data_IF_077849305815
#
_entry.id   IF_077849305815
#
_cell.length_a   1.000
_cell.length_b   1.000
_cell.length_c   1.000
_cell.angle_alpha   90.00
_cell.angle_beta   90.00
_cell.angle_gamma   90.00
#
_symmetry.space_group_name_H-M   'P 1'
#
loop_
_entity.id
_entity.type
_entity.pdbx_description
1 polymer ?
#
# COMPACT_ATOMS: atom_id res chain seq x y z
N UNK A 1 -6.50 -0.87 -10.40
CA UNK A 1 -6.27 -1.06 -11.32
C UNK A 1 -7.30 -1.13 -12.79
N UNK A 2 -8.37 -1.63 -12.15
CA UNK A 2 -9.67 -1.76 -13.41
C UNK A 2 -10.21 -0.29 -13.96
N UNK A 3 -10.04 0.11 -13.30
CA UNK A 3 -10.52 1.87 -13.36
C UNK A 3 -9.64 2.81 -14.17
N UNK A 4 -8.05 1.96 -14.89
CA UNK A 4 -7.11 3.05 -15.69
C UNK A 4 -7.43 1.85 -17.20
N UNK A 5 -7.05 2.87 -17.52
CA UNK A 5 -6.48 2.40 -19.26
C UNK A 5 -5.40 1.91 -19.32
N UNK A 6 -5.09 0.82 -20.02
CA UNK A 6 -3.52 0.36 -20.25
C UNK A 6 -2.35 1.27 -20.23
N UNK A 7 -3.28 2.86 -21.49
CA UNK A 7 -2.03 3.76 -21.74
C UNK A 7 -1.62 4.40 -20.50
N UNK A 8 -2.62 4.67 -19.57
CA UNK A 8 -2.52 5.22 -18.30
C UNK A 8 -1.94 4.50 -17.40
N UNK A 9 -2.25 2.71 -17.30
CA UNK A 9 -1.01 2.49 -16.20
C UNK A 9 0.58 2.87 -16.86
N UNK A 10 0.73 2.47 -18.57
CA UNK A 10 1.91 2.43 -18.92
C UNK A 10 2.76 3.74 -19.12
N UNK A 11 2.02 4.65 -18.80
CA UNK A 11 2.53 5.91 -18.73
C UNK A 11 3.26 6.40 -17.02
N UNK A 12 2.19 6.22 -16.39
CA UNK A 12 2.49 6.21 -14.63
C UNK A 12 3.88 5.10 -14.65
N UNK A 13 3.64 4.05 -14.90
CA UNK A 13 4.91 3.31 -15.21
C UNK A 13 6.11 3.43 -15.57
N UNK A 14 5.82 4.61 -16.54
CA UNK A 14 7.49 5.05 -17.20
C UNK A 14 7.71 6.11 -16.13
N UNK A 15 6.70 7.03 -16.29
CA UNK A 15 6.96 7.99 -14.84
C UNK A 15 7.69 7.66 -13.83
N UNK A 16 7.28 6.51 -12.98
CA UNK A 16 7.39 6.42 -11.96
C UNK A 16 9.14 5.19 -12.11
N UNK A 17 9.25 4.75 -13.01
CA UNK A 17 10.57 4.38 -13.81
C UNK A 17 11.43 4.94 -14.06
N UNK A 18 11.55 6.06 -14.78
CA UNK A 18 12.39 7.58 -14.62
C UNK A 18 12.65 7.70 -13.84
N UNK A 19 11.89 8.06 -12.64
CA UNK A 19 12.37 8.57 -11.73
C UNK A 19 12.96 7.38 -10.40
N UNK A 20 13.03 6.31 -10.70
CA UNK A 20 13.23 5.42 -9.75
C UNK A 20 12.51 5.05 -8.18
N UNK A 21 10.85 5.67 -8.84
CA UNK A 21 9.83 5.40 -7.69
C UNK A 21 9.65 4.09 -7.75
N UNK A 22 9.09 3.45 -6.37
CA UNK A 22 7.96 2.41 -6.67
C UNK A 22 6.78 2.72 -7.10
N UNK A 23 5.79 1.78 -7.50
CA UNK A 23 4.03 2.12 -7.96
C UNK A 23 3.77 0.22 -7.43
N UNK A 24 2.50 0.53 -6.57
CA UNK A 24 1.46 -0.19 -6.01
C UNK A 24 0.06 0.26 -6.20
N UNK A 25 -0.45 -0.11 -7.49
CA UNK A 25 -1.70 -0.36 -8.00
C UNK A 25 -3.06 -0.87 -7.01
N UNK A 26 -3.90 0.29 -6.74
CA UNK A 26 -4.38 -0.78 -6.18
C UNK A 26 -5.40 -1.62 -6.77
N UNK A 27 -5.98 -3.34 -6.35
CA UNK A 27 -6.46 -3.75 -6.80
C UNK A 27 -8.14 -3.88 -6.54
N UNK A 28 -8.74 -4.07 -7.48
CA UNK A 28 -10.59 -4.07 -7.50
C UNK A 28 -11.01 -5.27 -8.19
N UNK A 29 -12.44 -5.53 -8.11
CA UNK A 29 -13.47 -4.68 -7.25
C UNK A 29 -13.14 -5.04 -5.78
N UNK A 30 -14.05 -4.46 -5.29
CA UNK A 30 -14.02 -4.68 -3.84
C UNK A 30 -15.45 -4.76 -3.36
N UNK A 31 -15.66 -4.98 -1.99
CA UNK A 31 -17.36 -5.10 -1.68
C UNK A 31 -18.19 -4.35 -1.72
N UNK A 32 -17.12 -2.68 -1.06
CA UNK A 32 -17.80 -1.81 -1.41
C UNK A 32 -18.21 -1.16 -3.09
N UNK A 33 -17.87 -1.63 -4.24
CA UNK A 33 -18.53 -1.58 -4.86
C UNK A 33 -19.86 -2.50 -5.62
N UNK A 34 -20.14 -3.55 -4.80
CA UNK A 34 -21.12 -4.29 -5.21
C UNK A 34 -22.92 -3.88 -4.86
N UNK A 35 -23.42 -4.51 -4.48
CA UNK A 35 -24.57 -4.18 -4.33
C UNK A 35 -24.79 -4.98 -2.94
N UNK A 36 -24.28 -5.50 -2.10
CA UNK A 36 -24.22 -5.66 -1.13
C UNK A 36 -24.62 -4.67 0.18
N UNK A 37 -25.24 -4.37 0.71
CA UNK A 37 -25.36 -3.18 1.93
C UNK A 37 -24.50 -3.90 3.15
N UNK A 38 -23.92 -4.76 3.30
CA UNK A 38 -22.66 -4.99 4.52
C UNK A 38 -21.62 -3.80 4.69
N UNK A 39 -21.02 -3.71 3.40
CA UNK A 39 -19.61 -2.53 3.57
C UNK A 39 -20.26 -1.59 3.93
N UNK A 40 -21.26 -1.21 3.41
CA UNK A 40 -21.53 0.14 3.81
C UNK A 40 -22.14 0.23 5.57
N UNK A 41 -22.43 -1.07 6.46
CA UNK A 41 -22.76 -1.20 8.09
C UNK A 41 -21.85 -0.48 8.77
N UNK A 42 -22.08 -0.28 9.76
CA UNK A 42 -20.93 0.41 11.14
C UNK A 42 -20.37 -0.81 11.10
N UNK A 43 -20.96 -2.12 11.35
CA UNK A 43 -20.10 -3.41 11.83
C UNK A 43 -19.25 -4.01 10.19
N UNK A 44 -19.62 -3.66 9.23
CA UNK A 44 -19.23 -4.56 8.06
C UNK A 44 -18.33 -3.78 7.41
N UNK A 45 -18.16 -2.70 8.09
CA UNK A 45 -16.94 -1.57 7.19
C UNK A 45 -15.49 -1.37 6.73
N UNK A 46 -15.23 -2.87 7.63
CA UNK A 46 -13.96 -3.11 7.53
C UNK A 46 -13.96 -4.40 6.82
N UNK A 47 -14.94 -4.74 5.71
CA UNK A 47 -15.33 -5.56 4.57
C UNK A 47 -15.12 -5.17 3.29
N UNK A 48 -15.74 -4.03 3.26
CA UNK A 48 -15.59 -2.95 2.71
C UNK A 48 -14.62 -3.03 1.07
N UNK A 49 -13.38 -3.71 1.54
CA UNK A 49 -11.71 -3.95 0.62
C UNK A 49 -11.46 -4.97 0.11
N UNK A 50 -12.49 -6.15 0.93
CA UNK A 50 -12.62 -7.48 0.67
C UNK A 50 -13.02 -7.99 -1.12
N UNK A 51 -12.44 -9.07 -1.28
CA UNK A 51 -13.30 -9.69 -2.71
C UNK A 51 -14.58 -10.64 -2.18
N UNK A 52 -16.04 -10.14 -2.63
CA UNK A 52 -16.74 -10.75 -2.74
C UNK A 52 -17.52 -11.60 -3.63
N UNK A 53 -17.18 -12.89 -3.70
CA UNK A 53 -17.56 -14.19 -4.23
C UNK A 53 -16.10 -14.55 -5.21
N UNK A 54 -16.75 -15.34 -5.78
CA UNK A 54 -15.36 -15.59 -7.06
C UNK A 54 -15.27 -14.82 -8.16
N UNK A 55 -16.48 -14.26 -8.49
CA UNK A 55 -16.41 -13.48 -9.39
C UNK A 55 -15.69 -12.14 -9.43
N UNK A 56 -15.44 -11.46 -8.17
CA UNK A 56 -14.36 -10.51 -7.70
C UNK A 56 -13.16 -10.69 -7.52
N UNK A 57 -13.13 -12.20 -7.13
CA UNK A 57 -11.58 -12.43 -6.76
C UNK A 57 -11.32 -12.81 -8.03
N UNK A 58 -12.30 -13.63 -9.36
CA UNK A 58 -11.57 -13.74 -10.55
C UNK A 58 -10.84 -12.38 -11.12
N UNK A 59 -11.88 -11.05 -10.94
CA UNK A 59 -11.52 -10.35 -11.68
C UNK A 59 -10.22 -9.39 -11.24
N UNK A 60 -9.85 -9.88 -9.76
CA UNK A 60 -8.44 -9.50 -8.93
C UNK A 60 -7.37 -9.98 -9.62
N UNK A 61 -7.14 -11.23 -9.76
CA UNK A 61 -6.86 -11.69 -10.50
C UNK A 61 -6.12 -11.31 -11.79
N UNK A 62 -6.96 -10.92 -12.55
CA UNK A 62 -7.05 -10.92 -14.14
C UNK A 62 -6.38 -9.35 -14.25
N UNK A 63 -7.11 -8.39 -13.22
CA UNK A 63 -5.97 -6.81 -12.64
C UNK A 63 -4.66 -7.03 -12.57
N UNK A 64 -4.46 -8.24 -11.61
CA UNK A 64 -2.74 -8.12 -11.27
C UNK A 64 -2.15 -8.92 -12.30
N UNK A 65 -2.44 -9.96 -13.66
CA UNK A 65 -1.94 -10.24 -14.52
C UNK A 65 -1.83 -9.01 -15.04
N UNK A 66 -2.63 -8.09 -15.63
CA UNK A 66 -3.03 -6.88 -16.70
C UNK A 66 -1.95 -6.05 -16.42
N UNK A 67 -1.76 -5.57 -14.74
CA UNK A 67 -0.64 -5.11 -14.20
C UNK A 67 0.62 -5.37 -14.49
N UNK A 68 0.99 -6.89 -14.17
CA UNK A 68 2.09 -6.95 -14.30
C UNK A 68 2.94 -7.20 -15.88
N UNK A 69 1.70 -7.53 -17.24
CA UNK A 69 1.84 -7.17 -18.28
C UNK A 69 2.01 -6.32 -18.62
N UNK A 70 1.76 -5.09 -18.19
CA UNK A 70 2.16 -3.62 -18.62
C UNK A 70 3.59 -3.00 -17.71
N UNK A 71 4.55 -3.90 -16.89
CA UNK A 71 5.43 -3.48 -16.58
C UNK A 71 5.20 -3.09 -15.07
N UNK A 72 3.81 -3.07 -14.34
CA UNK A 72 3.62 -2.63 -13.23
C UNK A 72 4.79 -3.43 -12.04
N UNK A 73 4.93 -3.31 -10.88
CA UNK A 73 6.00 -4.76 -10.24
C UNK A 73 5.23 -3.99 -9.13
N UNK A 74 4.11 -3.76 -8.77
CA UNK A 74 3.63 -3.75 -6.79
C UNK A 74 2.09 -3.82 -7.11
N UNK A 75 1.55 -4.48 -6.11
CA UNK A 75 -0.43 -4.00 -6.00
C UNK A 75 -0.57 -3.80 -4.42
N UNK A 76 -1.22 -3.24 -4.40
CA UNK A 76 -2.14 -2.94 -3.50
C UNK A 76 -3.21 -3.37 -2.56
N UNK A 77 -3.18 -4.84 -1.86
CA UNK A 77 -4.47 -5.85 -1.77
C UNK A 77 -4.64 -5.87 -0.09
N UNK A 78 -6.22 -5.91 -0.61
CA UNK A 78 -6.85 -5.94 1.21
C UNK A 78 -7.31 -7.36 1.18
N UNK A 79 -7.30 -7.98 0.65
CA UNK A 79 -8.34 -9.70 0.81
C UNK A 79 -6.84 -10.28 1.31
N UNK A 80 -7.02 -11.42 2.08
CA UNK A 80 -6.18 -12.40 2.44
C UNK A 80 -5.99 -13.51 1.60
N UNK A 81 -7.39 -13.80 0.75
CA UNK A 81 -7.22 -14.51 -0.61
C UNK A 81 -6.37 -14.64 -1.25
N UNK A 82 -6.73 -13.21 -1.71
CA UNK A 82 -5.76 -12.88 -2.71
C UNK A 82 -4.39 -12.72 -2.75
N UNK A 83 -3.89 -12.26 -1.28
CA UNK A 83 -2.34 -12.39 -0.99
C UNK A 83 -2.50 -13.89 -0.98
N UNK A 84 -2.64 -14.94 -1.16
CA UNK A 84 -2.28 -16.55 -0.86
C UNK A 84 -2.54 -16.55 -2.49
N UNK A 85 -3.49 -16.20 -3.19
CA UNK A 85 -3.18 -16.74 -4.89
C UNK A 85 -2.47 -15.70 -5.57
N UNK A 86 -1.57 -14.44 -5.10
CA UNK A 86 -0.71 -13.88 -5.54
C UNK A 86 0.75 -14.61 -5.41
N UNK A 87 1.23 -15.40 -4.04
CA UNK A 87 2.00 -16.02 -3.69
C UNK A 87 2.38 -17.11 -4.56
N UNK A 88 0.81 -17.86 -4.98
CA UNK A 88 1.14 -18.79 -5.84
C UNK A 88 1.40 -18.88 -6.91
N UNK A 89 0.90 -17.43 -7.32
CA UNK A 89 0.98 -16.94 -9.15
C UNK A 89 2.91 -16.85 -9.20
N UNK A 90 3.47 -16.14 -7.91
CA UNK A 90 4.57 -16.01 -8.29
C UNK A 90 5.37 -17.46 -8.40
N UNK A 91 5.13 -18.40 -7.68
CA UNK A 91 5.52 -19.49 -7.67
C UNK A 91 5.23 -20.57 -9.10
N UNK A 92 4.25 -19.87 -9.58
CA UNK A 92 4.10 -20.61 -10.94
C UNK A 92 4.50 -19.83 -12.12
N UNK A 93 5.27 -18.42 -12.27
CA UNK A 93 5.44 -17.66 -12.79
C UNK A 93 4.39 -17.04 -13.55
N UNK A 94 3.16 -17.14 -12.96
CA UNK A 94 1.95 -16.58 -13.85
C UNK A 94 2.49 -14.85 -13.18
N UNK A 95 2.90 -14.72 -12.11
CA UNK A 95 3.36 -13.36 -11.91
C UNK A 95 5.09 -13.20 -11.45
N UNK A 96 5.67 -12.16 -12.11
CA UNK A 96 6.98 -12.11 -11.77
C UNK A 96 7.58 -12.42 -10.31
N UNK A 97 8.58 -12.74 -9.82
CA UNK A 97 8.93 -13.33 -8.61
C UNK A 97 9.25 -12.26 -7.87
N UNK A 98 9.60 -11.17 -8.13
CA UNK A 98 9.49 -9.63 -7.91
C UNK A 98 8.51 -8.91 -7.59
N UNK A 99 7.44 -9.31 -8.41
CA UNK A 99 6.08 -8.53 -8.13
C UNK A 99 5.60 -8.71 -6.29
N UNK A 100 5.69 -7.49 -6.10
CA UNK A 100 5.61 -6.71 -4.76
C UNK A 100 4.26 -6.54 -3.93
N UNK A 101 3.80 -7.65 -2.99
CA UNK A 101 2.26 -7.38 -2.92
C UNK A 101 2.83 -6.90 -1.56
N UNK A 102 1.84 -5.19 -1.74
CA UNK A 102 1.38 -4.93 -0.39
C UNK A 102 -0.06 -4.83 0.25
N UNK A 103 0.21 -5.16 1.60
CA UNK A 103 -1.56 -5.29 1.93
C UNK A 103 -1.78 -3.90 2.89
N UNK A 104 -2.95 -3.69 3.04
CA UNK A 104 -3.68 -2.82 2.82
C UNK A 104 -4.01 -2.94 4.72
N UNK A 105 -3.62 -1.25 4.92
CA UNK A 105 -4.06 -0.92 6.26
C UNK A 105 -5.75 -1.67 6.88
N UNK A 106 -6.21 -1.63 6.06
CA UNK A 106 -7.79 -1.72 5.87
C UNK A 106 -7.87 -3.58 6.43
N UNK A 107 -6.74 -4.11 6.27
CA UNK A 107 -7.01 -5.68 6.92
C UNK A 107 -6.73 -5.88 8.25
N UNK A 108 -6.40 -4.55 8.54
CA UNK A 108 -6.53 -4.37 10.32
C UNK A 108 -5.68 -5.61 10.97
N UNK A 109 -4.71 -6.18 10.79
CA UNK A 109 -3.88 -7.53 11.79
C UNK A 109 -3.06 -6.21 12.24
N UNK A 110 -3.28 -6.49 13.89
CA UNK A 110 -2.77 -5.28 14.32
C UNK A 110 -1.97 -5.98 16.36
N UNK A 111 -2.07 -7.29 15.91
CA UNK A 111 -1.02 -7.85 16.63
C UNK A 111 0.11 -8.68 15.94
N UNK A 112 1.33 -9.24 16.86
CA UNK A 112 2.30 -9.97 16.29
C UNK A 112 2.01 -11.01 15.56
N UNK A 113 0.86 -12.19 15.87
CA UNK A 113 0.78 -13.04 14.92
C UNK A 113 -0.11 -13.29 13.72
N UNK A 114 -1.08 -12.23 14.09
CA UNK A 114 -1.56 -11.96 12.90
C UNK A 114 -0.94 -10.99 11.54
N UNK A 115 0.54 -10.42 11.69
CA UNK A 115 0.98 -9.80 11.05
C UNK A 115 1.61 -10.64 10.53
N UNK A 116 2.61 -11.61 11.08
CA UNK A 116 3.15 -12.54 11.03
C UNK A 116 2.53 -13.69 9.95
N UNK A 117 1.10 -14.02 10.03
CA UNK A 117 0.14 -14.91 9.12
C UNK A 117 0.51 -14.13 8.25
N UNK A 118 0.24 -12.95 7.63
CA UNK A 118 -0.11 -12.35 6.34
C UNK A 118 1.42 -12.61 5.73
N UNK A 119 2.49 -12.55 6.30
CA UNK A 119 4.00 -12.67 6.16
C UNK A 119 4.23 -14.11 5.21
N UNK A 120 3.73 -15.00 6.26
CA UNK A 120 3.71 -16.39 5.73
C UNK A 120 2.63 -16.66 4.31
N UNK A 121 1.24 -16.01 4.79
CA UNK A 121 0.62 -16.15 3.45
C UNK A 121 0.61 -15.51 2.11
N UNK A 122 2.17 -14.84 2.08
CA UNK A 122 2.33 -14.15 1.06
C UNK A 122 2.74 -12.27 0.77
N UNK A 123 2.41 -11.83 1.91
CA UNK A 123 2.46 -10.52 1.74
C UNK A 123 3.83 -10.15 1.91
N UNK A 124 4.25 -9.12 0.93
CA UNK A 124 5.84 -8.43 0.83
C UNK A 124 5.64 -7.35 1.77
N UNK A 125 5.17 -6.74 1.81
CA UNK A 125 5.35 -5.40 2.76
C UNK A 125 3.63 -5.37 3.79
N UNK A 126 3.24 -5.05 5.39
CA UNK A 126 2.39 -4.98 5.38
C UNK A 126 2.01 -3.87 6.32
N UNK A 127 0.77 -2.69 5.78
CA UNK A 127 0.81 -1.57 6.57
C UNK A 127 0.10 -1.59 7.76
N UNK A 128 0.60 -1.47 8.71
CA UNK A 128 -0.23 -1.68 10.21
C UNK A 128 -1.17 -0.58 10.42
N UNK A 129 -2.14 -0.85 11.68
CA UNK A 129 -2.94 -0.02 11.80
C UNK A 129 -2.21 1.35 12.43
N UNK A 130 -3.15 2.49 12.22
CA UNK A 130 -2.43 3.78 12.54
C UNK A 130 -2.49 4.35 14.08
N UNK A 131 -3.45 3.81 14.78
CA UNK A 131 -3.62 3.56 16.05
C UNK A 131 -2.55 3.47 16.90
N UNK A 132 -1.41 2.46 16.60
CA UNK A 132 -1.03 1.44 17.41
C UNK A 132 0.47 1.97 18.17
N UNK A 133 0.35 2.13 19.49
CA UNK A 133 1.91 2.56 20.04
C UNK A 133 3.01 1.99 19.97
N UNK A 134 3.72 2.67 20.24
CA UNK A 134 5.62 2.63 19.59
C UNK A 134 5.51 0.73 20.69
N UNK A 135 5.25 0.28 21.66
CA UNK A 135 5.53 -0.93 22.51
C UNK A 135 4.63 -2.21 21.33
N UNK A 136 3.44 -1.84 21.18
CA UNK A 136 2.55 -2.43 20.33
C UNK A 136 2.93 -2.81 19.18
N UNK A 137 3.86 -1.54 18.54
CA UNK A 137 4.39 -1.51 17.45
C UNK A 137 5.92 -2.69 17.12
N UNK A 138 6.73 -2.32 18.34
CA UNK A 138 8.00 -3.11 18.76
C UNK A 138 7.89 -4.84 18.76
N UNK A 139 6.49 -4.65 19.27
CA UNK A 139 6.14 -6.57 19.29
C UNK A 139 5.60 -7.18 18.12
N UNK A 140 5.51 -6.10 16.91
CA UNK A 140 4.85 -6.66 15.78
C UNK A 140 6.37 -6.59 14.77
N UNK A 141 7.37 -5.46 14.79
CA UNK A 141 8.32 -6.07 14.41
C UNK A 141 9.33 -7.51 15.31
N UNK A 142 9.41 -7.72 16.20
CA UNK A 142 9.64 -8.87 16.78
C UNK A 142 9.41 -9.96 16.03
N UNK A 143 8.15 -10.03 15.35
CA UNK A 143 7.50 -11.50 15.00
C UNK A 143 7.41 -11.19 13.20
N UNK A 144 8.35 -10.06 12.79
CA UNK A 144 8.08 -10.43 11.30
C UNK A 144 9.32 -9.68 10.70
N UNK A 145 10.04 -10.46 9.23
CA UNK A 145 10.96 -9.35 8.73
C UNK A 145 10.79 -8.51 7.48
N UNK A 146 9.56 -8.76 6.78
CA UNK A 146 8.99 -7.78 6.28
C UNK A 146 9.27 -6.43 6.24
N UNK A 147 9.15 -5.74 5.35
CA UNK A 147 8.69 -4.01 5.83
C UNK A 147 7.56 -3.66 6.45
N UNK A 148 7.59 -2.91 7.15
CA UNK A 148 6.11 -2.75 7.49
C UNK A 148 5.77 -1.25 7.09
N UNK A 149 4.84 -0.69 6.62
CA UNK A 149 4.20 0.44 6.02
C UNK A 149 3.90 0.82 7.38
N UNK A 150 4.05 2.70 7.55
CA UNK A 150 3.27 2.98 8.70
C UNK A 150 2.85 4.48 8.45
N UNK A 151 1.72 4.64 8.84
CA UNK A 151 0.74 6.15 8.54
C UNK A 151 1.54 7.06 9.72
N UNK A 152 2.32 8.03 9.33
CA UNK A 152 2.47 9.34 10.16
C UNK A 152 1.31 10.59 9.80
N UNK A 153 0.60 10.61 9.34
CA UNK A 153 -0.59 10.96 8.92
C UNK A 153 -1.41 10.34 8.10
N UNK A 154 -2.80 10.07 8.81
CA UNK A 154 -3.56 9.42 8.03
C UNK A 154 -4.91 9.46 8.12
N UNK A 155 -5.48 9.56 6.81
CA UNK A 155 -6.60 10.68 6.57
C UNK A 155 -8.05 9.78 7.62
N UNK A 156 -8.82 10.64 7.62
CA UNK A 156 -9.94 10.94 8.37
C UNK A 156 -10.77 9.40 8.65
N UNK A 157 -10.96 8.79 7.62
CA UNK A 157 -11.62 7.43 7.24
C UNK A 157 -10.61 6.29 8.09
N UNK A 158 -9.57 6.60 8.08
CA UNK A 158 -8.61 5.66 8.59
C UNK A 158 -7.98 5.97 9.93
N UNK A 159 -8.95 7.11 11.25
CA UNK A 159 -8.55 7.60 12.31
C UNK A 159 -8.21 9.13 12.53
N UNK A 160 -7.93 9.59 11.32
CA UNK A 160 -7.33 10.73 11.24
C UNK A 160 -6.15 11.53 11.81
N UNK A 161 -4.99 10.35 11.75
CA UNK A 161 -3.82 10.86 12.81
C UNK A 161 -2.92 11.34 12.55
N UNK A 162 -2.23 12.15 13.39
CA UNK A 162 -0.98 12.89 12.81
C UNK A 162 0.32 12.58 14.48
N UNK A 163 1.06 12.31 13.69
CA UNK A 163 2.16 11.96 14.85
C UNK A 163 3.92 12.05 13.84
N UNK A 164 3.83 12.76 13.50
CA UNK A 164 4.69 13.44 12.70
C UNK A 164 5.51 13.33 13.42
N UNK A 165 6.07 13.74 15.12
CA UNK A 165 7.01 13.40 16.11
C UNK A 165 7.24 12.43 16.10
N UNK A 166 7.53 11.54 15.94
CA UNK A 166 7.56 10.03 16.54
C UNK A 166 7.98 9.24 15.47
N UNK A 167 8.45 9.94 14.18
CA UNK A 167 9.14 9.18 13.00
C UNK A 167 10.39 9.00 13.20
N UNK A 168 10.95 9.75 14.13
CA UNK A 168 12.29 8.73 14.69
C UNK A 168 12.64 7.95 15.33
N UNK A 169 11.80 7.51 16.30
CA UNK A 169 11.12 6.38 17.10
C UNK A 169 10.44 5.44 16.60
N UNK A 170 9.55 5.66 15.36
CA UNK A 170 9.32 4.55 14.51
C UNK A 170 10.25 4.23 13.20
N UNK A 171 11.13 4.89 12.62
CA UNK A 171 12.16 4.53 12.36
C UNK A 171 13.41 3.23 12.86
N UNK A 172 13.53 3.60 14.45
CA UNK A 172 14.26 3.22 15.35
C UNK A 172 13.29 1.23 15.63
N UNK A 173 12.27 1.53 15.52
CA UNK A 173 11.62 0.61 15.96
C UNK A 173 11.49 -0.38 14.66
N UNK A 174 10.81 0.62 13.62
CA UNK A 174 10.17 -0.27 12.96
C UNK A 174 11.07 -1.06 11.95
N UNK A 175 12.18 -0.43 11.63
CA UNK A 175 13.12 -1.00 10.09
C UNK A 175 13.07 -2.13 10.13
N UNK A 176 13.30 -2.07 8.68
CA UNK A 176 12.94 -1.73 7.39
C UNK A 176 11.57 -1.60 7.32
N UNK A 177 11.00 0.24 6.92
CA UNK A 177 10.07 0.91 7.45
C UNK A 177 9.32 1.43 6.57
N UNK A 178 8.30 1.47 5.68
CA UNK A 178 7.96 2.79 4.62
C UNK A 178 7.23 3.67 5.74
N UNK A 179 7.17 4.99 5.62
CA UNK A 179 7.04 5.82 6.50
C UNK A 179 6.19 6.71 5.54
N UNK A 180 4.70 6.29 6.07
CA UNK A 180 3.99 7.12 4.81
C UNK A 180 2.37 8.46 5.15
N UNK A 181 2.99 9.54 4.18
CA UNK A 181 1.97 10.32 4.51
C UNK A 181 0.51 10.28 3.72
N UNK A 182 -0.40 10.44 4.15
CA UNK A 182 -2.09 10.32 3.91
C UNK A 182 -2.11 12.16 4.58
N UNK A 183 -3.57 12.71 4.08
CA UNK A 183 -4.07 13.92 4.72
C UNK A 183 -5.27 13.65 5.59
N UNK A 184 -5.25 14.65 6.80
CA UNK A 184 -5.96 14.92 7.18
C UNK A 184 -7.16 15.92 6.51
N UNK A 185 -8.21 15.81 6.12
CA UNK A 185 -9.16 16.76 6.13
C UNK A 185 -9.25 16.73 4.62
N UNK A 186 -9.65 16.11 4.19
CA UNK A 186 -9.92 16.11 2.75
C UNK A 186 -10.84 15.13 1.99
N UNK A 187 -11.65 15.35 0.97
CA UNK A 187 -12.84 14.40 0.88
C UNK A 187 -11.90 12.98 0.15
N UNK A 188 -13.25 12.04 0.98
CA UNK A 188 -12.79 10.68 0.41
C UNK A 188 -12.53 10.77 -0.99
N UNK A 189 -11.63 10.32 -1.99
CA UNK A 189 -11.51 10.37 -3.33
C UNK A 189 -11.60 9.28 -3.88
N UNK A 190 -11.82 7.76 -3.26
CA UNK A 190 -11.76 6.67 -3.75
C UNK A 190 -13.16 6.12 -3.66
N UNK A 191 -13.83 5.69 -5.30
CA UNK A 191 -12.42 5.18 -5.94
C UNK A 191 -12.24 6.69 -7.00
N UNK A 192 -10.93 6.35 -7.39
CA UNK A 192 -10.63 7.86 -8.35
C UNK A 192 -10.68 7.82 -9.35
N UNK A 193 -11.11 9.05 -10.41
CA UNK A 193 -10.95 9.33 -11.59
C UNK A 193 -10.82 10.43 -12.34
N UNK A 194 -10.63 10.81 -13.31
CA UNK A 194 -10.46 12.08 -14.24
C UNK A 194 -11.41 13.51 -13.55
N UNK A 195 -12.68 13.00 -12.89
CA UNK A 195 -13.39 14.19 -12.24
C UNK A 195 -12.51 14.39 -10.92
N UNK A 196 -11.66 13.60 -10.34
CA UNK A 196 -10.96 13.87 -8.88
C UNK A 196 -9.65 14.63 -9.51
N UNK A 197 -8.99 14.79 -10.81
CA UNK A 197 -7.85 15.09 -11.52
C UNK A 197 -7.13 15.99 -10.20
N UNK A 198 -7.78 17.19 -10.54
CA UNK A 198 -7.24 18.40 -9.71
C UNK A 198 -6.90 18.17 -8.63
N UNK A 199 -7.92 17.57 -7.77
CA UNK A 199 -7.97 17.90 -6.10
C UNK A 199 -6.98 16.76 -6.09
N UNK A 200 -6.65 15.21 -6.73
CA UNK A 200 -4.96 14.72 -6.15
C UNK A 200 -4.37 15.11 -6.53
N UNK A 201 -4.37 15.93 -7.72
CA UNK A 201 -2.45 16.80 -7.65
C UNK A 201 -2.47 17.45 -6.62
N UNK A 202 -3.56 18.11 -6.10
CA UNK A 202 -2.97 19.13 -5.08
C UNK A 202 -3.03 18.53 -3.51
N UNK A 203 -3.57 17.45 -3.49
CA UNK A 203 -3.30 16.43 -2.38
C UNK A 203 -1.89 15.50 -2.31
N UNK A 204 -1.39 15.10 -3.78
CA UNK A 204 -0.10 14.55 -3.97
C UNK A 204 0.66 15.73 -3.74
N UNK A 205 0.86 16.83 -4.34
CA UNK A 205 1.63 17.92 -3.67
C UNK A 205 2.16 18.35 -2.44
N UNK A 206 0.64 18.78 -1.87
CA UNK A 206 0.40 18.69 -0.02
C UNK A 206 1.22 17.55 0.38
N UNK A 207 0.68 15.94 0.21
CA UNK A 207 2.00 14.38 0.60
C UNK A 207 3.22 14.85 0.56
N UNK A 208 3.42 15.08 -0.45
CA UNK A 208 4.97 15.54 -0.99
C UNK A 208 6.11 16.49 0.30
N UNK A 209 4.85 17.46 0.45
CA UNK A 209 5.79 18.80 1.10
C UNK A 209 5.71 17.90 2.75
N UNK A 210 4.72 17.45 2.95
CA UNK A 210 4.66 16.37 4.40
C UNK A 210 5.47 15.20 4.76
N UNK A 211 6.14 14.81 3.48
CA UNK A 211 7.21 13.92 3.51
C UNK A 211 8.99 15.07 3.68
N UNK A 212 8.69 16.04 3.27
CA UNK A 212 9.80 17.06 3.61
C UNK A 212 9.79 17.59 4.69
N UNK A 213 9.00 18.03 5.30
CA UNK A 213 8.89 18.23 6.44
C UNK A 213 9.80 17.12 7.42
N UNK A 214 8.81 15.75 7.35
CA UNK A 214 9.11 14.21 7.82
C UNK A 214 10.53 13.93 7.69
N UNK A 215 11.87 14.30 6.43
CA UNK A 215 12.73 14.29 6.26
C UNK A 215 13.64 15.15 7.27
N UNK A 216 13.15 16.23 7.20
CA UNK A 216 13.32 17.29 8.18
C UNK A 216 14.01 16.77 9.75
N UNK A 217 12.28 16.22 9.96
CA UNK A 217 12.70 15.76 11.45
C UNK A 217 13.60 14.35 11.52
N UNK A 218 13.64 13.91 10.92
CA UNK A 218 14.87 12.46 10.40
C UNK A 218 16.21 13.09 10.69
N UNK A 219 16.46 14.13 9.89
CA UNK A 219 17.81 14.52 9.77
C UNK A 219 18.74 15.32 11.49
N UNK A 220 17.35 15.76 12.28
CA UNK A 220 17.35 16.64 13.22
C UNK A 220 17.70 15.51 14.65
N UNK A 221 16.57 14.49 14.33
CA UNK A 221 16.76 13.40 15.48
C UNK A 221 16.81 11.97 15.74
N UNK A 222 17.27 11.55 14.20
CA UNK A 222 17.74 10.27 13.96
C UNK A 222 18.61 10.48 12.92
N UNK A 223 19.42 11.15 12.79
CA UNK A 223 20.46 11.58 11.26
C UNK A 223 21.35 9.97 11.33
N UNK A 224 21.24 9.02 12.05
CA UNK A 224 21.64 7.76 11.68
C UNK A 224 21.10 6.95 10.95
N UNK A 225 19.75 7.30 10.63
CA UNK A 225 19.10 6.39 9.97
C UNK A 225 19.39 6.28 8.30
N UNK A 226 19.47 4.82 7.90
CA UNK A 226 19.58 4.85 6.48
C UNK A 226 18.51 4.67 5.43
N UNK A 227 18.70 5.50 4.78
CA UNK A 227 16.97 5.75 3.79
C UNK A 227 17.96 4.24 2.62
N UNK A 228 16.84 3.42 2.03
CA UNK A 228 17.13 2.67 0.47
C UNK A 228 17.99 3.96 -0.31
N UNK A 229 18.81 3.40 -1.26
CA UNK A 229 19.30 4.10 -2.46
C UNK A 229 18.20 4.16 -3.70
N UNK A 230 18.06 5.37 -4.28
CA UNK A 230 16.93 5.01 -5.46
C UNK A 230 16.84 3.94 -6.72
N UNK A 231 16.19 2.95 -6.77
CA UNK A 231 15.80 2.51 -7.71
C UNK A 231 16.43 1.08 -7.27
N UNK A 232 16.43 0.41 -5.78
CA UNK A 232 16.82 -0.96 -5.54
C UNK A 232 15.90 -1.73 -6.71
N UNK A 233 16.79 -3.02 -7.07
CA UNK A 233 16.32 -3.65 -7.30
C UNK A 233 15.26 -4.60 -7.27
N UNK A 234 14.58 -4.80 -5.75
CA UNK A 234 13.89 -6.09 -5.27
C UNK A 234 12.85 -4.96 -4.37
N UNK A 235 12.74 -3.68 -4.79
CA UNK A 235 11.55 -2.40 -4.65
C UNK A 235 10.46 -2.46 -6.26
N UNK A 236 9.46 -2.49 -6.22
CA UNK A 236 8.45 -2.26 -6.78
C UNK A 236 8.37 -1.66 -7.90
N UNK A 237 9.64 -0.92 -8.29
CA UNK A 237 10.09 -0.03 -9.58
C UNK A 237 9.38 -0.77 -10.64
N UNK A 238 8.42 -0.05 -11.59
CA UNK A 238 7.88 -0.71 -12.66
C UNK A 238 9.27 -0.98 -13.83
N UNK A 239 8.70 -2.01 -14.93
CA UNK A 239 9.85 -2.41 -15.54
C UNK A 239 8.99 -1.89 -17.12
N UNK A 240 8.46 -0.78 -17.63
CA UNK A 240 7.57 -1.02 -18.85
C UNK A 240 8.61 -0.89 -19.84
N UNK A 241 7.96 -1.93 -20.78
CA UNK A 241 8.62 -2.18 -22.34
C UNK A 241 8.52 -1.24 -23.29
N UNK A 242 9.19 -0.50 -24.15
CA UNK A 242 9.04 0.30 -25.35
C UNK A 242 8.14 -0.74 -26.16
N UNK A 243 6.96 -0.75 -26.36
CA UNK A 243 6.56 -1.38 -27.82
C UNK A 243 7.19 -0.69 -29.38
#
# INVERSE_FOLDING_TARGET
IMLLTDDEIREMGRLCASRKMELSLFVGPRGTWDISPMPWTQSGKAAGIRHEGMDQLVYAIEDLKRAASLGIRGALVGDEGLVLLAKKMKEQNVLPKNFVIKCSVQMMASNPVSVRLMQDLGADTYNVPTGLTLPKLAAIRQATSIPLDMYVEAPDNFGGFIRHYEIPELIRILAPVYIKFGLRNHPDVYPSGKQWEATNISLCQERVHRAALGMQMVMRYCPEALTSKAGPQDLGIPVVKEH
#
